data_IF_717682972520
#
_entry.id   IF_717682972520
#
_cell.length_a   1.000
_cell.length_b   1.000
_cell.length_c   1.000
_cell.angle_alpha   90.00
_cell.angle_beta   90.00
_cell.angle_gamma   90.00
#
_symmetry.space_group_name_H-M   'P 1'
#
loop_
_entity.id
_entity.type
_entity.pdbx_description
1 polymer ?
#
# COMPACT_ATOMS: atom_id res chain seq x y z
N UNK A 1 -4.74 14.33 18.47
CA UNK A 1 -6.26 13.57 18.40
C UNK A 1 -6.14 12.49 17.06
N UNK A 2 -5.99 11.58 16.91
CA UNK A 2 -6.13 10.65 16.14
C UNK A 2 -7.31 10.85 15.00
N UNK A 3 -6.97 10.86 13.96
CA UNK A 3 -7.99 11.51 12.78
C UNK A 3 -8.83 9.81 12.34
N UNK A 4 -9.29 9.72 12.90
CA UNK A 4 -10.65 8.93 12.84
C UNK A 4 -11.51 8.91 11.59
N UNK A 5 -11.12 8.48 10.52
CA UNK A 5 -11.55 9.15 9.29
C UNK A 5 -12.46 7.76 8.83
N UNK A 6 -13.91 7.91 8.74
CA UNK A 6 -14.90 6.35 8.02
C UNK A 6 -14.60 5.75 7.50
N UNK A 7 -13.99 4.46 8.12
CA UNK A 7 -14.32 3.46 6.94
C UNK A 7 -14.60 2.40 8.24
N UNK A 8 -15.95 1.60 7.26
CA UNK A 8 -17.21 0.66 8.10
C UNK A 8 -16.32 -0.74 8.80
N UNK A 9 -15.45 -0.70 9.42
CA UNK A 9 -14.59 -1.56 9.69
C UNK A 9 -14.24 -1.59 11.17
N UNK A 10 -15.24 -2.54 11.57
CA UNK A 10 -14.65 -1.92 13.08
C UNK A 10 -13.36 -2.38 13.95
N UNK A 11 -12.91 -2.54 13.08
CA UNK A 11 -10.93 -3.09 13.54
C UNK A 11 -9.76 -2.70 12.36
N UNK A 12 -9.61 -1.43 13.11
CA UNK A 12 -8.48 -0.55 11.63
C UNK A 12 -7.34 -0.59 12.65
N UNK A 13 -6.34 -1.76 12.22
CA UNK A 13 -5.40 -0.89 12.93
C UNK A 13 -4.40 0.04 11.98
N UNK A 14 -4.10 1.80 12.97
CA UNK A 14 -3.50 2.66 12.33
C UNK A 14 -2.77 2.57 11.58
N UNK A 15 -1.61 1.37 11.89
CA UNK A 15 -0.59 1.24 10.89
C UNK A 15 0.74 2.74 11.56
N UNK A 16 1.65 2.42 10.74
CA UNK A 16 2.90 3.29 11.53
C UNK A 16 3.52 4.27 10.73
N UNK A 17 3.14 5.54 10.19
CA UNK A 17 4.15 6.19 9.47
C UNK A 17 4.77 6.85 10.10
N UNK A 18 6.34 6.81 10.00
CA UNK A 18 7.76 7.28 10.79
C UNK A 18 7.65 8.65 10.55
N UNK A 19 7.94 9.44 11.64
CA UNK A 19 8.51 10.97 11.66
C UNK A 19 9.45 11.32 12.82
N UNK A 20 10.25 12.62 12.83
CA UNK A 20 11.19 12.82 13.51
C UNK A 20 10.53 13.00 14.95
N UNK A 21 9.18 13.30 15.11
CA UNK A 21 8.48 13.70 16.53
C UNK A 21 8.13 12.54 16.94
N UNK A 22 7.62 11.06 15.97
CA UNK A 22 7.37 9.86 16.55
C UNK A 22 8.28 9.04 16.93
N UNK A 23 9.43 8.95 16.41
CA UNK A 23 10.83 8.58 16.95
C UNK A 23 11.24 8.98 17.71
N UNK A 24 11.65 10.23 18.24
CA UNK A 24 11.83 10.81 19.80
C UNK A 24 10.76 10.63 20.99
N UNK A 25 9.60 10.44 20.80
CA UNK A 25 8.73 10.05 21.46
C UNK A 25 8.27 8.99 21.74
N UNK A 26 8.54 7.57 20.64
CA UNK A 26 8.29 6.34 21.23
C UNK A 26 9.92 5.81 21.12
N UNK A 27 11.50 5.84 20.57
CA UNK A 27 12.61 5.23 20.88
C UNK A 27 13.20 6.69 21.65
N UNK A 28 13.21 7.41 22.23
CA UNK A 28 13.71 9.02 22.66
C UNK A 28 15.46 8.80 21.93
N UNK A 29 15.13 8.61 20.80
CA UNK A 29 16.08 8.49 19.62
C UNK A 29 15.63 9.66 18.58
N UNK A 30 17.27 10.34 18.23
CA UNK A 30 16.85 11.08 17.30
C UNK A 30 16.56 10.60 15.49
N UNK A 31 16.42 11.33 15.09
CA UNK A 31 16.08 10.89 13.52
C UNK A 31 17.60 10.82 12.75
N UNK A 32 17.86 9.69 11.99
CA UNK A 32 19.18 9.22 11.84
C UNK A 32 18.87 9.47 9.88
N UNK A 33 19.87 9.66 9.26
CA UNK A 33 19.81 9.84 7.52
C UNK A 33 19.49 8.28 7.37
N UNK A 34 20.33 7.64 7.94
CA UNK A 34 19.67 6.10 7.56
C UNK A 34 18.03 5.50 7.63
N UNK A 35 17.30 6.36 8.74
CA UNK A 35 16.08 6.09 8.90
C UNK A 35 15.08 6.37 7.76
N UNK A 36 15.65 7.39 6.46
CA UNK A 36 14.84 7.89 5.65
C UNK A 36 15.23 6.37 4.71
N UNK A 37 16.44 6.86 4.52
CA UNK A 37 16.62 5.64 2.96
C UNK A 37 15.74 4.27 3.58
N UNK A 38 15.79 3.80 4.82
CA UNK A 38 14.84 2.17 4.94
C UNK A 38 13.18 2.88 4.73
N UNK A 39 12.85 3.98 4.95
CA UNK A 39 11.44 4.00 4.45
C UNK A 39 11.49 4.47 3.26
N UNK A 40 12.43 5.19 2.29
CA UNK A 40 11.97 5.30 0.86
C UNK A 40 11.65 4.32 0.03
N UNK A 41 12.08 3.14 0.35
CA UNK A 41 11.62 1.82 -0.13
C UNK A 41 10.59 0.96 0.95
N UNK A 42 10.02 1.05 1.98
CA UNK A 42 8.42 0.74 3.03
C UNK A 42 9.43 -0.29 3.79
N UNK A 43 10.43 0.16 3.98
CA UNK A 43 10.99 -1.32 5.10
C UNK A 43 11.13 -0.02 6.61
N UNK A 44 11.93 -0.68 7.47
CA UNK A 44 12.18 -0.12 9.00
C UNK A 44 10.95 0.15 9.29
N UNK A 45 10.52 1.62 10.02
CA UNK A 45 9.46 1.89 11.03
C UNK A 45 8.39 1.73 10.25
N UNK A 46 8.07 1.68 8.96
CA UNK A 46 6.69 1.92 8.05
C UNK A 46 6.03 0.70 8.17
N UNK A 47 4.84 0.41 8.77
CA UNK A 47 4.09 -0.27 8.61
C UNK A 47 2.50 0.27 8.07
N UNK A 48 2.23 -0.69 7.50
CA UNK A 48 1.16 -0.49 6.64
C UNK A 48 -0.16 -1.32 6.65
N UNK A 49 -1.21 -0.77 6.71
CA UNK A 49 -2.48 -2.32 6.50
C UNK A 49 -3.00 -2.64 4.83
N UNK A 50 -2.93 -3.50 4.66
CA UNK A 50 -3.34 -4.49 3.11
C UNK A 50 -4.81 -3.04 2.78
N UNK A 51 -5.68 -2.51 3.61
CA UNK A 51 -6.78 -1.23 3.59
C UNK A 51 -5.90 -0.53 3.15
N UNK A 52 -5.04 0.15 3.79
CA UNK A 52 -3.80 1.52 3.16
C UNK A 52 -3.29 1.22 2.11
N UNK A 53 -2.92 0.14 1.80
CA UNK A 53 -2.06 -0.05 0.66
C UNK A 53 -3.18 -0.03 -0.42
N UNK A 54 -4.43 -0.23 -0.25
CA UNK A 54 -5.56 -0.41 -1.49
C UNK A 54 -6.23 0.90 -1.74
N UNK A 55 -6.14 1.76 -0.29
CA UNK A 55 -6.28 2.93 -0.45
C UNK A 55 -5.61 4.19 -1.20
N UNK A 56 -3.78 3.88 -1.02
CA UNK A 56 -2.71 4.16 -1.43
C UNK A 56 -2.68 4.07 -3.58
N UNK A 57 -3.52 2.76 -3.68
CA UNK A 57 -3.58 2.10 -4.67
C UNK A 57 -4.40 3.22 -5.62
N UNK A 58 -5.59 3.16 -5.25
CA UNK A 58 -6.85 3.82 -5.43
C UNK A 58 -6.88 5.38 -6.08
N UNK A 59 -6.13 6.01 -5.00
CA UNK A 59 -5.59 7.29 -5.33
C UNK A 59 -4.38 7.52 -6.23
N UNK A 60 -3.79 6.46 -6.65
CA UNK A 60 -2.77 6.28 -7.71
C UNK A 60 -3.74 6.36 -9.06
N UNK A 61 -4.52 5.08 -9.45
CA UNK A 61 -5.23 5.10 -10.19
C UNK A 61 -5.79 6.59 -10.85
N UNK A 62 -6.75 7.09 -9.49
CA UNK A 62 -7.56 8.36 -9.98
C UNK A 62 -6.47 9.75 -9.58
N UNK A 63 -5.77 9.46 -10.57
CA UNK A 63 -4.32 10.73 -10.44
C UNK A 63 -4.58 11.72 -9.27
N UNK A 64 -4.49 11.52 -7.99
CA UNK A 64 -4.62 11.99 -6.56
C UNK A 64 -5.71 11.92 -6.33
N UNK A 65 -6.66 11.33 -6.79
CA UNK A 65 -8.70 11.41 -6.31
C UNK A 65 -8.17 10.35 -4.59
N UNK A 66 -8.60 11.06 -3.28
CA UNK A 66 -8.23 9.95 -2.70
C UNK A 66 -9.88 9.60 -2.09
N UNK A 67 -9.99 8.52 -2.43
CA UNK A 67 -11.38 7.46 -2.08
C UNK A 67 -11.11 6.82 -1.19
N UNK A 68 -12.20 7.12 -0.06
CA UNK A 68 -12.37 6.08 0.78
C UNK A 68 -13.08 4.81 0.28
N UNK A 69 -12.32 3.54 0.97
CA UNK A 69 -12.99 2.41 1.34
C UNK A 69 -13.94 2.06 2.00
N UNK A 70 -14.73 1.83 1.14
CA UNK A 70 -16.22 1.60 2.22
C UNK A 70 -16.73 0.06 1.34
N UNK A 71 -17.31 -0.33 2.54
CA UNK A 71 -18.38 -1.65 2.33
C UNK A 71 -19.94 -0.96 2.17
N UNK A 72 -20.24 -0.20 2.74
CA UNK A 72 -21.88 0.05 3.02
C UNK A 72 -21.93 0.42 1.19
N UNK A 73 -22.98 0.01 0.40
CA UNK A 73 -23.33 0.41 -0.82
C UNK A 73 -24.44 1.29 -0.63
N UNK A 74 -25.55 0.79 -0.31
CA UNK A 74 -27.08 1.44 -0.01
C UNK A 74 -27.69 1.76 1.90
N UNK A 75 -27.66 2.47 2.04
CA UNK A 75 -28.85 2.60 3.20
C UNK A 75 -30.17 2.45 2.69
N UNK A 76 -30.98 1.32 3.66
CA UNK A 76 -32.36 1.61 3.49
C UNK A 76 -32.82 1.84 4.37
N UNK A 77 -33.99 3.18 4.34
CA UNK A 77 -34.82 3.46 5.58
C UNK A 77 -35.95 3.31 5.00
N UNK A 78 -36.95 1.94 5.62
CA UNK A 78 -38.33 1.80 5.36
C UNK A 78 -38.14 1.06 4.14
N UNK A 79 -39.15 1.97 3.06
CA UNK A 79 -39.04 1.71 1.46
C UNK A 79 -38.31 2.03 0.89
N UNK A 80 -37.57 3.07 1.29
CA UNK A 80 -36.63 4.05 0.67
C UNK A 80 -35.01 3.13 0.77
N UNK A 81 -34.34 2.99 -0.59
CA UNK A 81 -32.92 2.84 -0.48
C UNK A 81 -32.24 4.00 -1.41
N UNK A 82 -31.20 4.58 -0.25
CA UNK A 82 -30.10 5.31 -0.74
C UNK A 82 -29.01 5.13 -0.93
N UNK A 83 -27.96 5.30 -1.98
CA UNK A 83 -26.70 4.67 -1.90
C UNK A 83 -26.07 5.88 -1.41
N UNK A 84 -25.17 4.72 -0.58
CA UNK A 84 -24.53 5.28 0.86
C UNK A 84 -22.95 6.27 -0.20
N UNK A 85 -23.28 7.50 0.97
CA UNK A 85 -21.92 8.49 -0.15
C UNK A 85 -21.47 8.54 1.32
N UNK A 86 -20.01 8.91 1.18
CA UNK A 86 -19.02 8.55 1.89
C UNK A 86 -18.98 10.48 2.75
N UNK A 87 -19.19 10.36 3.63
CA UNK A 87 -18.98 12.14 4.43
C UNK A 87 -17.95 12.70 4.19
N UNK A 88 -17.94 13.90 3.66
CA UNK A 88 -16.63 14.85 3.32
C UNK A 88 -16.29 14.99 2.01
N UNK A 89 -15.16 16.02 1.85
CA UNK A 89 -14.67 15.87 0.48
C UNK A 89 -14.01 15.17 -0.01
N UNK A 90 -13.46 14.60 -0.99
CA UNK A 90 -12.50 13.73 -1.32
C UNK A 90 -11.20 14.94 -1.57
N UNK A 91 -10.06 14.03 -0.38
CA UNK A 91 -8.79 14.58 -1.12
C UNK A 91 -8.29 14.42 -1.91
N UNK A 92 -7.80 15.51 -2.33
CA UNK A 92 -6.61 15.63 -3.88
C UNK A 92 -4.97 15.51 -3.13
N UNK A 93 -4.35 14.40 -3.75
CA UNK A 93 -3.37 14.49 -4.00
C UNK A 93 -2.45 15.09 -4.93
N UNK A 94 -1.92 16.50 -4.84
CA UNK A 94 -0.93 17.07 -5.72
C UNK A 94 -1.86 17.27 -7.29
N UNK A 95 -1.25 17.76 -8.05
CA UNK A 95 -1.45 18.36 -9.14
C UNK A 95 -2.27 16.87 -10.14
N UNK A 96 -3.58 16.82 -10.61
CA UNK A 96 -4.60 15.57 -11.27
C UNK A 96 -3.99 15.68 -12.73
N UNK A 97 -3.31 16.59 -12.93
CA UNK A 97 -3.22 17.23 -14.20
C UNK A 97 -1.35 16.71 -14.80
N UNK A 98 -0.62 16.00 -13.22
CA UNK A 98 0.68 16.26 -13.41
C UNK A 98 0.77 14.51 -13.99
N UNK A 99 2.06 14.58 -15.03
CA UNK A 99 2.28 13.18 -15.99
C UNK A 99 2.94 12.06 -15.27
N UNK A 100 3.09 12.07 -14.48
CA UNK A 100 3.64 11.56 -13.14
C UNK A 100 2.68 10.46 -12.81
N UNK A 101 1.78 10.93 -12.77
CA UNK A 101 0.45 9.93 -12.38
C UNK A 101 0.46 8.58 -13.81
N UNK A 102 0.78 9.53 -14.96
CA UNK A 102 1.09 8.18 -16.03
C UNK A 102 1.65 7.18 -16.03
N UNK A 103 3.37 7.59 -15.57
CA UNK A 103 4.45 7.48 -15.43
C UNK A 103 4.63 6.44 -14.85
N UNK A 104 4.28 6.68 -13.88
CA UNK A 104 4.08 5.65 -12.42
C UNK A 104 3.25 4.30 -12.83
N UNK A 105 1.74 4.49 -13.41
CA UNK A 105 1.14 3.39 -13.65
C UNK A 105 1.77 2.40 -15.05
N UNK A 106 2.56 3.21 -16.04
CA UNK A 106 3.00 2.68 -16.88
C UNK A 106 4.53 1.70 -16.60
N UNK A 107 5.29 2.17 -15.58
CA UNK A 107 6.20 1.69 -15.14
C UNK A 107 5.71 0.07 -14.44
N UNK A 108 4.42 0.27 -13.33
CA UNK A 108 3.95 -1.02 -13.11
C UNK A 108 3.15 -2.00 -14.38
N UNK A 109 2.74 -1.77 -15.29
CA UNK A 109 2.07 -2.19 -16.21
C UNK A 109 3.75 -2.62 -17.02
N UNK A 110 4.79 -2.24 -16.85
CA UNK A 110 6.18 -2.82 -17.60
C UNK A 110 6.71 -3.52 -16.31
N UNK A 111 6.85 -3.68 -15.13
CA UNK A 111 6.64 -4.57 -14.15
C UNK A 111 6.02 -6.03 -14.34
N UNK A 112 4.85 -6.05 -14.60
CA UNK A 112 3.78 -7.22 -15.04
C UNK A 112 4.16 -7.67 -16.31
N UNK A 113 4.76 -6.86 -17.23
CA UNK A 113 4.38 -7.45 -18.92
C UNK A 113 5.72 -7.33 -19.40
N UNK A 114 6.83 -6.25 -19.13
CA UNK A 114 7.89 -5.94 -20.16
C UNK A 114 9.24 -7.51 -19.16
N UNK A 115 9.71 -8.07 -20.24
CA UNK A 115 10.19 -9.21 -19.95
C UNK A 115 11.69 -8.91 -19.15
N UNK A 116 11.95 -7.87 -18.81
CA UNK A 116 12.34 -7.18 -17.44
C UNK A 116 12.07 -7.42 -16.12
N UNK A 117 10.83 -7.32 -16.67
CA UNK A 117 9.68 -6.92 -15.27
C UNK A 117 10.00 -7.76 -14.20
N UNK A 118 9.74 -7.62 -12.93
CA UNK A 118 10.06 -9.04 -11.47
C UNK A 118 8.87 -9.54 -12.26
N UNK A 119 7.16 -9.30 -12.35
CA UNK A 119 6.06 -10.04 -12.49
C UNK A 119 5.62 -10.75 -13.69
N UNK A 120 7.29 -10.35 -14.48
CA UNK A 120 6.95 -10.73 -15.88
C UNK A 120 6.22 -12.25 -15.99
N UNK A 121 7.13 -13.39 -15.30
CA UNK A 121 6.36 -14.50 -15.53
C UNK A 121 5.25 -15.04 -15.09
N UNK A 122 4.63 -14.22 -14.07
CA UNK A 122 3.05 -14.21 -13.66
C UNK A 122 1.85 -13.65 -13.99
N UNK A 123 2.05 -12.40 -14.74
CA UNK A 123 0.76 -11.53 -15.38
C UNK A 123 1.28 -11.25 -16.69
N UNK A 124 2.43 -11.52 -17.42
CA UNK A 124 2.57 -11.74 -19.25
C UNK A 124 1.61 -12.53 -20.12
N UNK A 125 0.92 -13.52 -19.61
CA UNK A 125 0.24 -14.18 -20.40
C UNK A 125 -1.33 -13.90 -19.90
N UNK A 126 -1.85 -13.20 -19.28
CA UNK A 126 -3.04 -12.54 -19.02
C UNK A 126 -4.10 -11.83 -20.12
N UNK A 127 -5.10 -12.13 -20.75
CA UNK A 127 -5.64 -11.76 -21.50
C UNK A 127 -6.17 -10.42 -21.49
N UNK A 128 -5.65 -9.73 -20.61
CA UNK A 128 -5.73 -8.16 -19.94
C UNK A 128 -4.80 -7.44 -19.98
N UNK A 129 -5.00 -5.92 -19.75
CA UNK A 129 -3.55 -5.31 -19.14
C UNK A 129 -3.73 -5.29 -17.55
N UNK A 130 -2.28 -6.35 -17.19
CA UNK A 130 -2.51 -6.08 -15.73
C UNK A 130 -0.89 -4.95 -15.78
N UNK A 131 -1.37 -3.84 -14.69
CA UNK A 131 -0.54 -3.46 -13.84
C UNK A 131 -0.27 -3.22 -12.01
N UNK A 132 0.90 -4.30 -11.93
CA UNK A 132 1.06 -4.66 -11.22
C UNK A 132 2.76 -3.61 -9.73
N UNK A 133 2.62 -4.08 -9.13
CA UNK A 133 4.27 -4.37 -7.99
C UNK A 133 4.23 -5.04 -6.77
N UNK A 134 5.46 -5.76 -6.97
CA UNK A 134 5.64 -6.76 -5.99
C UNK A 134 6.27 -6.13 -4.43
N UNK A 135 6.23 -6.61 -3.27
CA UNK A 135 7.03 -6.11 -2.56
C UNK A 135 7.28 -7.59 -1.66
N UNK A 136 8.41 -7.41 -0.93
CA UNK A 136 8.64 -8.28 0.23
C UNK A 136 8.31 -7.81 1.55
N UNK A 137 8.51 -8.27 2.46
CA UNK A 137 8.45 -7.42 3.84
C UNK A 137 9.54 -8.72 4.96
N UNK A 138 10.24 -8.28 5.25
CA UNK A 138 10.67 -9.60 5.87
C UNK A 138 10.33 -9.28 7.57
N UNK A 139 10.36 -10.37 7.88
CA UNK A 139 9.38 -11.10 9.37
C UNK A 139 11.12 -10.68 10.64
N UNK A 140 11.59 -11.05 10.11
CA UNK A 140 13.06 -11.93 11.25
C UNK A 140 14.09 -11.76 10.86
N UNK A 141 15.11 -10.78 11.20
CA UNK A 141 16.39 -10.49 10.67
C UNK A 141 17.54 -11.67 11.26
N UNK A 142 17.95 -11.94 10.61
CA UNK A 142 19.21 -13.12 10.92
C UNK A 142 20.63 -12.56 11.55
N UNK A 143 21.22 -13.14 12.11
CA UNK A 143 22.60 -12.57 12.89
C UNK A 143 23.66 -12.02 11.86
N UNK A 144 24.57 -11.80 11.89
CA UNK A 144 25.62 -11.39 10.69
C UNK A 144 26.24 -12.11 10.50
N UNK A 145 26.41 -13.69 10.35
CA UNK A 145 26.89 -14.50 9.94
C UNK A 145 25.54 -15.52 9.54
N UNK A 146 25.05 -15.61 9.22
CA UNK A 146 23.61 -16.28 8.61
C UNK A 146 23.06 -16.21 7.52
N UNK A 147 23.79 -17.04 6.24
CA UNK A 147 22.92 -16.60 4.93
C UNK A 147 21.66 -17.70 5.26
N UNK A 148 20.46 -16.26 4.45
CA UNK A 148 18.68 -16.76 4.57
C UNK A 148 18.94 -17.43 3.61
N UNK A 149 18.03 -18.87 4.39
CA UNK A 149 17.81 -19.95 3.93
C UNK A 149 16.33 -20.49 3.90
N UNK A 150 14.93 -19.94 2.98
CA UNK A 150 13.72 -20.04 3.41
C UNK A 150 13.20 -21.10 3.62
N UNK A 151 13.80 -22.08 3.01
CA UNK A 151 13.79 -23.79 3.03
C UNK A 151 13.85 -24.03 4.72
N UNK A 152 14.95 -23.84 5.50
CA UNK A 152 15.02 -23.57 6.89
C UNK A 152 14.73 -23.08 7.53
N UNK A 153 14.10 -22.26 7.31
CA UNK A 153 13.14 -20.89 8.44
C UNK A 153 11.92 -21.67 8.55
N UNK A 154 11.21 -22.25 9.46
CA UNK A 154 9.98 -22.05 9.78
C UNK A 154 9.01 -21.23 9.48
N UNK A 155 7.78 -21.44 8.44
CA UNK A 155 7.16 -20.81 7.84
C UNK A 155 6.39 -19.58 7.86
N UNK A 156 6.13 -19.19 9.48
CA UNK A 156 5.58 -18.58 10.34
C UNK A 156 7.16 -17.26 10.05
N UNK A 157 7.91 -17.70 10.02
CA UNK A 157 9.61 -16.41 9.91
C UNK A 157 9.51 -16.39 8.83
N UNK A 158 9.12 -17.15 7.69
CA UNK A 158 9.60 -16.49 6.06
C UNK A 158 9.13 -15.24 5.66
N UNK A 159 9.57 -14.32 4.78
CA UNK A 159 8.89 -12.96 4.08
C UNK A 159 7.87 -12.82 3.66
N UNK A 160 6.97 -12.18 4.44
CA UNK A 160 5.84 -11.94 3.28
C UNK A 160 6.19 -11.74 2.29
N UNK A 161 5.22 -11.97 0.78
CA UNK A 161 5.52 -11.59 -0.49
C UNK A 161 3.66 -11.08 -0.72
N UNK A 162 3.76 -10.00 -1.35
CA UNK A 162 2.84 -9.31 -1.73
C UNK A 162 2.94 -8.62 -2.93
N UNK A 163 1.63 -8.22 -3.33
CA UNK A 163 1.26 -7.81 -4.37
C UNK A 163 0.05 -7.03 -4.98
N UNK A 164 0.46 -5.41 -4.73
CA UNK A 164 -0.45 -4.91 -5.66
C UNK A 164 -0.73 -4.58 -6.86
N UNK A 165 -2.02 -5.17 -7.31
CA UNK A 165 -1.92 -5.07 -8.82
C UNK A 165 -3.55 -4.45 -9.01
N UNK A 166 -3.76 -3.93 -10.16
CA UNK A 166 -4.97 -3.22 -10.96
C UNK A 166 -5.29 -3.38 -12.31
N UNK A 167 -6.26 -4.08 -12.99
CA UNK A 167 -6.15 -4.49 -13.99
C UNK A 167 -7.05 -3.39 -14.99
N UNK A 168 -6.81 -2.62 -16.49
CA UNK A 168 -7.50 -1.77 -17.62
C UNK A 168 -7.87 -3.10 -18.46
N UNK A 169 -9.03 -2.65 -18.66
CA UNK A 169 -9.93 -3.39 -19.56
C UNK A 169 -9.78 -3.33 -20.79
#
# INVERSE_FOLDING_TARGET
>A
MANRRASTLMKNMTGCFPSRAWKQRVHKKAWYQGDTISVGIGQGYWIATPIQMVKAMVALINNGKVIAPHLLLNEESGKTVVPYRPSGTPAQIADPASPYWGLVRQAMYGMANAPNGTGYKFFHTAPYGIAAKSGTSQVFSLKENQTYNAKMIPIRLRDHVFYTAFCTV
#
